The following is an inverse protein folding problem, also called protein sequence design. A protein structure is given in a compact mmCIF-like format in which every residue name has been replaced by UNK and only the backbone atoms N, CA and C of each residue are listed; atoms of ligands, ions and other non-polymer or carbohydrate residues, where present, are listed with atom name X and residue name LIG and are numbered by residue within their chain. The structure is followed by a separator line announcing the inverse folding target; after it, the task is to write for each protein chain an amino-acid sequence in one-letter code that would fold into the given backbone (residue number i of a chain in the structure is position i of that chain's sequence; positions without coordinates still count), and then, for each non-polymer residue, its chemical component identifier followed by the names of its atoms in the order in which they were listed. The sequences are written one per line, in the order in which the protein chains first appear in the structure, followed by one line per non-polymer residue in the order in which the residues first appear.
data_IF_293212206582
#
_entry.id   IF_293212206582
#
_cell.length_a   1.000
_cell.length_b   1.000
_cell.length_c   1.000
_cell.angle_alpha   90.00
_cell.angle_beta   90.00
_cell.angle_gamma   90.00
#
_symmetry.space_group_name_H-M   'P 1'
#
loop_
_entity.id
_entity.type
_entity.pdbx_description
1 polymer ?
#
# COMPACT_ATOMS: atom_id res chain seq x y z
N UNK A 1 -1.59 -25.47 60.02
CA UNK A 1 -1.46 -26.83 59.14
C UNK A 1 -1.97 -25.82 57.68
N UNK A 2 -0.61 -25.36 57.01
CA UNK A 2 -0.86 -24.94 55.68
C UNK A 2 -0.37 -25.35 54.91
N UNK A 3 -0.95 -25.88 53.51
CA UNK A 3 -0.99 -26.80 52.73
C UNK A 3 -0.80 -25.91 51.82
N UNK A 4 0.70 -25.82 50.86
CA UNK A 4 0.90 -24.91 49.63
C UNK A 4 0.34 -25.73 48.79
N UNK A 5 -0.37 -25.02 47.98
CA UNK A 5 -0.86 -26.07 46.51
C UNK A 5 0.23 -25.57 45.67
N UNK A 6 1.01 -26.94 44.76
CA UNK A 6 2.31 -26.49 44.14
C UNK A 6 1.66 -26.50 42.47
N UNK A 7 1.23 -25.68 42.46
CA UNK A 7 0.95 -25.60 40.33
C UNK A 7 1.90 -25.60 39.51
N UNK A 8 2.26 -26.94 39.07
CA UNK A 8 3.43 -27.05 38.57
C UNK A 8 3.05 -26.29 36.66
N UNK A 9 3.32 -25.09 36.27
CA UNK A 9 2.94 -24.36 34.75
C UNK A 9 4.12 -24.81 34.23
N UNK A 10 3.16 -25.53 32.98
CA UNK A 10 3.81 -26.12 31.98
C UNK A 10 4.58 -24.77 30.61
N UNK A 11 6.18 -24.64 31.09
CA UNK A 11 6.27 -23.96 30.65
C UNK A 11 6.75 -23.50 28.86
N UNK A 12 6.29 -22.59 28.52
CA UNK A 12 6.15 -22.43 26.82
C UNK A 12 7.49 -22.95 25.70
N UNK A 13 8.47 -22.88 26.56
CA UNK A 13 9.61 -24.11 26.05
C UNK A 13 9.70 -25.45 25.67
N UNK A 14 8.82 -25.94 27.01
CA UNK A 14 8.60 -27.40 26.78
C UNK A 14 7.66 -27.97 25.29
N UNK A 15 6.37 -26.84 25.42
CA UNK A 15 5.65 -27.01 24.34
C UNK A 15 5.82 -27.02 23.03
N UNK A 16 7.22 -26.04 22.80
CA UNK A 16 7.91 -25.86 21.51
C UNK A 16 8.60 -27.01 21.42
N UNK A 17 8.73 -27.81 22.16
CA UNK A 17 10.22 -28.90 21.88
C UNK A 17 9.26 -30.40 21.65
N UNK A 18 8.44 -30.08 22.40
CA UNK A 18 6.85 -31.13 21.73
C UNK A 18 6.20 -31.34 20.11
N UNK A 19 6.31 -29.74 19.91
CA UNK A 19 5.73 -29.03 18.45
C UNK A 19 6.47 -30.21 17.17
N UNK A 20 7.94 -29.73 17.52
CA UNK A 20 8.87 -29.90 16.40
C UNK A 20 9.50 -31.35 15.51
N UNK A 21 8.76 -32.61 16.30
CA UNK A 21 8.85 -33.80 16.14
C UNK A 21 8.08 -34.55 15.13
N UNK A 22 7.13 -33.67 14.29
CA UNK A 22 6.43 -34.84 13.52
C UNK A 22 6.17 -34.15 12.57
N UNK A 23 7.27 -34.14 11.24
CA UNK A 23 7.60 -33.83 9.87
C UNK A 23 9.03 -34.55 8.81
N UNK A 24 9.46 -35.56 9.32
CA UNK A 24 10.46 -36.38 8.49
C UNK A 24 10.02 -37.50 7.96
N UNK A 25 9.59 -37.54 6.49
CA UNK A 25 9.25 -38.59 6.15
C UNK A 25 7.99 -39.21 4.92
N UNK A 26 8.16 -38.69 3.69
CA UNK A 26 7.43 -38.82 2.54
C UNK A 26 8.52 -38.08 1.79
N UNK A 27 9.42 -38.86 0.61
CA UNK A 27 9.60 -39.62 -0.02
C UNK A 27 9.86 -38.97 -1.25
N UNK A 28 11.24 -39.07 -1.94
CA UNK A 28 11.44 -38.77 -3.55
C UNK A 28 10.22 -39.04 -4.27
N UNK A 29 9.55 -38.44 -5.87
CA UNK A 29 9.73 -38.61 -6.89
C UNK A 29 8.71 -37.70 -7.47
N UNK A 30 9.81 -36.02 -7.74
CA UNK A 30 9.46 -35.53 -8.95
C UNK A 30 10.72 -35.07 -9.54
N UNK A 31 11.48 -35.64 -10.52
CA UNK A 31 12.26 -35.01 -11.82
C UNK A 31 11.27 -34.63 -12.91
N UNK A 32 11.04 -34.08 -12.82
CA UNK A 32 10.67 -33.31 -13.81
C UNK A 32 11.32 -31.77 -14.04
N UNK A 33 12.25 -31.76 -15.36
CA UNK A 33 13.40 -31.27 -15.32
C UNK A 33 12.83 -29.76 -15.10
N UNK A 34 13.30 -28.85 -14.07
CA UNK A 34 13.42 -27.47 -14.47
C UNK A 34 13.94 -27.08 -15.48
N UNK A 35 13.75 -26.09 -16.10
CA UNK A 35 14.71 -25.29 -17.41
C UNK A 35 15.39 -24.64 -16.91
N UNK A 36 16.37 -24.23 -17.71
CA UNK A 36 18.25 -23.92 -17.51
C UNK A 36 17.77 -23.11 -16.65
N UNK A 37 18.35 -22.64 -15.55
CA UNK A 37 19.11 -21.10 -15.02
C UNK A 37 19.52 -20.65 -15.55
N UNK A 38 19.22 -18.95 -16.03
CA UNK A 38 19.87 -17.95 -16.86
C UNK A 38 21.44 -17.85 -15.73
N UNK A 39 22.53 -17.76 -17.11
CA UNK A 39 23.44 -17.93 -16.42
C UNK A 39 24.19 -16.16 -16.06
N UNK A 40 24.75 -16.44 -15.08
CA UNK A 40 25.49 -15.15 -14.35
C UNK A 40 26.49 -14.84 -15.06
N UNK A 41 26.61 -13.45 -15.90
CA UNK A 41 27.82 -13.17 -16.66
C UNK A 41 27.50 -11.80 -17.33
N UNK A 42 28.11 -10.67 -17.04
CA UNK A 42 28.50 -9.28 -17.65
C UNK A 42 27.99 -8.68 -18.47
N UNK A 43 27.82 -7.54 -18.16
CA UNK A 43 27.83 -6.06 -19.21
C UNK A 43 26.05 -5.95 -19.65
N UNK A 44 25.69 -4.85 -18.51
CA UNK A 44 25.49 -3.31 -19.17
C UNK A 44 24.74 -3.50 -20.40
N UNK A 45 23.67 -4.16 -20.89
CA UNK A 45 22.86 -3.58 -21.62
C UNK A 45 21.33 -3.49 -20.64
N UNK A 46 21.40 -2.16 -20.93
CA UNK A 46 19.63 -1.25 -20.41
C UNK A 46 18.48 -2.23 -21.48
N UNK A 47 18.20 -3.02 -21.05
CA UNK A 47 17.23 -3.39 -21.77
C UNK A 47 16.22 -2.48 -22.35
N UNK A 48 16.28 -1.77 -23.84
CA UNK A 48 15.40 -1.34 -24.35
C UNK A 48 13.86 -1.69 -24.29
N UNK A 49 13.25 -0.74 -23.10
CA UNK A 49 11.87 -0.85 -22.97
C UNK A 49 11.25 -1.17 -24.55
N UNK A 50 9.97 -2.53 -24.68
CA UNK A 50 9.51 -2.59 -25.98
C UNK A 50 8.55 -0.65 -26.61
N UNK A 51 9.35 -0.72 -27.63
CA UNK A 51 9.08 0.79 -28.30
C UNK A 51 7.40 -0.17 -28.65
N UNK A 52 6.62 0.78 -28.13
CA UNK A 52 5.08 0.74 -28.20
C UNK A 52 4.05 -0.17 -27.92
N UNK A 53 4.46 -1.28 -26.27
CA UNK A 53 3.46 -0.95 -25.36
C UNK A 53 3.39 0.02 -24.56
N UNK A 54 1.99 0.22 -24.19
CA UNK A 54 1.86 1.26 -23.52
C UNK A 54 2.14 0.55 -21.83
N UNK A 55 2.56 1.55 -21.17
CA UNK A 55 3.09 1.49 -19.37
C UNK A 55 1.64 1.45 -18.90
N UNK A 56 1.08 0.24 -17.84
CA UNK A 56 0.17 0.05 -17.40
C UNK A 56 0.50 0.82 -15.88
N UNK A 57 -0.26 1.64 -14.90
CA UNK A 57 -0.45 1.71 -13.63
C UNK A 57 -1.42 1.32 -13.20
N UNK A 58 -1.08 0.53 -12.35
CA UNK A 58 -2.25 0.09 -11.45
C UNK A 58 -2.78 0.72 -10.42
N UNK A 59 -3.75 1.73 -10.05
CA UNK A 59 -3.99 2.26 -8.89
C UNK A 59 -5.27 1.48 -8.41
N UNK A 60 -5.53 1.67 -6.89
CA UNK A 60 -6.43 0.83 -6.13
C UNK A 60 -7.19 2.39 -5.36
N UNK A 61 -8.04 1.85 -5.17
CA UNK A 61 -9.51 2.64 -4.91
C UNK A 61 -10.45 2.34 -3.82
N UNK A 62 -11.37 2.77 -2.46
CA UNK A 62 -12.43 2.60 -2.74
C UNK A 62 -13.33 3.28 -3.51
N UNK A 63 -14.16 2.40 -3.71
CA UNK A 63 -15.67 2.44 -4.37
C UNK A 63 -16.19 3.43 -3.99
N UNK A 64 -16.67 4.90 -3.89
CA UNK A 64 -17.13 5.97 -3.89
C UNK A 64 -18.01 5.75 -3.51
N UNK A 65 -19.07 4.54 -3.01
CA UNK A 65 -20.39 4.55 -2.92
C UNK A 65 -21.32 5.60 -1.62
N UNK A 66 -20.55 6.13 -0.93
CA UNK A 66 -21.16 6.80 -0.14
C UNK A 66 -21.09 8.44 0.04
N UNK A 67 -20.91 9.01 -1.26
CA UNK A 67 -20.84 10.34 -2.28
C UNK A 67 -21.39 10.40 -3.31
N UNK A 68 -21.71 11.56 -3.74
CA UNK A 68 -22.50 11.60 -4.90
C UNK A 68 -21.68 12.01 -6.44
N UNK A 69 -22.41 10.75 -7.25
CA UNK A 69 -21.84 11.08 -8.54
C UNK A 69 -21.08 11.77 -9.16
N UNK A 70 -20.96 12.70 -8.80
CA UNK A 70 -20.22 13.98 -8.87
C UNK A 70 -18.40 13.70 -8.85
N UNK A 71 -18.28 13.07 -7.93
CA UNK A 71 -16.75 12.56 -7.27
C UNK A 71 -16.36 11.81 -8.47
N UNK A 72 -16.89 10.75 -8.65
CA UNK A 72 -16.44 9.28 -9.92
C UNK A 72 -16.58 10.42 -10.96
N UNK A 73 -16.97 11.09 -11.63
CA UNK A 73 -16.84 11.81 -12.71
C UNK A 73 -15.81 12.94 -12.75
N UNK A 74 -15.42 13.25 -11.86
CA UNK A 74 -13.98 14.20 -11.92
C UNK A 74 -13.04 13.12 -11.75
N UNK A 75 -12.89 12.23 -10.81
CA UNK A 75 -12.35 10.73 -11.27
C UNK A 75 -11.58 10.53 -12.42
N UNK A 76 -12.40 10.16 -13.19
CA UNK A 76 -12.96 9.70 -14.56
C UNK A 76 -12.22 10.73 -15.70
N UNK A 77 -12.92 12.33 -15.15
CA UNK A 77 -11.68 13.33 -15.95
C UNK A 77 -10.65 13.63 -15.89
N UNK A 78 -9.63 13.20 -14.37
CA UNK A 78 -8.65 13.64 -14.00
C UNK A 78 -8.22 12.41 -15.10
N UNK A 79 -8.52 11.56 -15.20
CA UNK A 79 -7.57 9.87 -15.77
C UNK A 79 -7.51 10.33 -16.71
N UNK A 80 -8.78 10.72 -17.77
CA UNK A 80 -8.50 11.18 -19.01
C UNK A 80 -7.91 12.44 -19.49
N UNK A 81 -8.06 13.20 -18.48
CA UNK A 81 -6.43 14.42 -18.80
C UNK A 81 -5.30 13.70 -18.96
N UNK A 82 -5.23 12.91 -18.09
CA UNK A 82 -4.09 12.34 -17.28
C UNK A 82 -3.70 11.29 -18.58
N UNK A 83 -4.25 10.63 -19.08
CA UNK A 83 -3.85 9.76 -20.15
C UNK A 83 -4.09 10.53 -21.41
N UNK A 84 -5.10 11.52 -22.13
CA UNK A 84 -4.55 12.29 -23.08
C UNK A 84 -3.46 12.82 -22.99
N UNK A 85 -2.79 13.49 -22.02
CA UNK A 85 -1.76 14.33 -21.71
C UNK A 85 -0.37 13.40 -21.78
N UNK A 86 -0.12 11.79 -21.78
CA UNK A 86 0.58 11.03 -21.08
C UNK A 86 0.20 9.48 -22.22
N UNK A 87 -0.02 9.91 -23.62
CA UNK A 87 -0.65 8.63 -24.00
C UNK A 87 0.19 7.35 -24.02
N UNK A 88 1.63 7.31 -23.83
CA UNK A 88 2.06 5.77 -23.36
C UNK A 88 2.14 5.41 -21.87
N UNK A 89 0.93 6.09 -21.44
CA UNK A 89 0.45 5.52 -20.18
C UNK A 89 -0.95 5.48 -20.06
N UNK A 90 -1.42 4.20 -19.92
CA UNK A 90 -2.49 3.63 -18.84
C UNK A 90 -2.53 3.77 -17.38
N UNK A 91 -3.87 4.29 -17.16
CA UNK A 91 -4.31 3.63 -15.51
C UNK A 91 -5.43 2.85 -15.46
N UNK A 92 -4.96 1.65 -14.81
CA UNK A 92 -5.75 0.68 -14.65
C UNK A 92 -6.47 1.21 -12.73
N UNK A 93 -7.56 1.50 -13.19
CA UNK A 93 -8.36 1.89 -11.46
C UNK A 93 -8.70 0.72 -11.10
N UNK A 94 -8.55 -0.16 -10.22
CA UNK A 94 -9.12 -0.74 -9.16
C UNK A 94 -9.81 -0.38 -7.85
N UNK A 95 -11.19 -0.74 -8.18
CA UNK A 95 -12.53 0.02 -6.98
C UNK A 95 -12.69 -1.47 -6.43
N UNK A 96 -12.32 -1.69 -5.20
CA UNK A 96 -13.34 -2.22 -4.19
C UNK A 96 -14.39 -1.25 -3.21
N UNK A 97 -15.67 -2.13 -2.95
CA UNK A 97 -17.00 -1.61 -2.40
C UNK A 97 -16.53 -1.41 -0.92
N UNK A 98 -17.34 -0.62 0.04
CA UNK A 98 -16.94 -0.79 1.40
C UNK A 98 -15.89 -0.55 2.08
N UNK A 99 -15.35 0.75 2.78
CA UNK A 99 -14.46 1.13 3.29
C UNK A 99 -13.28 0.09 4.24
N UNK A 100 -14.32 0.06 5.08
CA UNK A 100 -13.16 -0.38 6.62
C UNK A 100 -13.47 -1.51 6.59
N UNK A 101 -14.75 -2.30 6.28
CA UNK A 101 -15.07 -3.63 6.27
C UNK A 101 -14.12 -4.73 5.18
N UNK A 102 -13.89 -3.86 3.80
CA UNK A 102 -13.97 -4.47 2.32
C UNK A 102 -12.09 -4.16 2.38
N UNK A 103 -12.50 -2.68 1.70
CA UNK A 103 -11.07 -2.34 1.16
C UNK A 103 -9.96 -1.98 2.12
N UNK A 104 -9.61 -2.15 3.48
CA UNK A 104 -8.83 -1.82 4.20
C UNK A 104 -7.79 -3.50 4.42
N UNK A 105 -9.09 -4.54 4.36
CA UNK A 105 -8.18 -5.66 4.49
C UNK A 105 -8.03 -6.42 2.95
N UNK A 106 -8.40 -6.07 2.40
CA UNK A 106 -8.18 -6.31 0.68
C UNK A 106 -6.45 -5.80 0.77
N UNK A 107 -6.65 -4.48 0.86
CA UNK A 107 -5.12 -3.71 0.50
C UNK A 107 -3.99 -4.36 1.51
N UNK A 108 -4.37 -4.48 3.15
CA UNK A 108 -3.13 -4.89 3.56
C UNK A 108 -2.83 -6.67 3.41
N UNK A 109 -3.96 -7.11 2.38
CA UNK A 109 -3.52 -8.64 2.27
C UNK A 109 -2.38 -8.34 0.86
N UNK A 110 -3.21 -7.24 -0.20
CA UNK A 110 -2.18 -7.33 -1.64
C UNK A 110 -0.73 -6.78 -1.11
N UNK A 111 -0.78 -6.21 0.28
CA UNK A 111 0.99 -5.71 0.72
C UNK A 111 1.03 -7.02 1.52
N UNK A 112 0.70 -7.77 1.92
CA UNK A 112 1.65 -8.90 2.28
C UNK A 112 1.52 -9.80 1.24
N UNK A 113 1.13 -9.89 0.17
CA UNK A 113 1.26 -10.91 -0.89
C UNK A 113 2.30 -10.09 -1.94
N UNK A 114 2.52 -8.90 -1.57
CA UNK A 114 3.59 -7.98 -2.86
C UNK A 114 2.87 -8.03 -4.33
N UNK A 115 1.69 -7.62 -3.97
CA UNK A 115 0.79 -7.57 -4.86
C UNK A 115 -0.13 -6.39 -4.91
N UNK A 116 0.61 -5.10 -4.30
CA UNK A 116 -0.42 -3.49 -4.70
C UNK A 116 0.03 -3.20 -5.97
N UNK A 117 -0.62 -2.16 -6.38
CA UNK A 117 -0.66 -1.23 -7.55
C UNK A 117 0.46 -0.27 -6.50
N UNK A 118 0.63 0.36 -8.35
CA UNK A 118 2.01 1.49 -8.10
C UNK A 118 1.02 2.34 -7.52
N UNK A 119 -0.55 2.60 -7.25
CA UNK A 119 -0.69 3.78 -6.44
C UNK A 119 -1.72 3.21 -5.98
N UNK A 120 -1.98 3.50 -4.31
CA UNK A 120 -2.77 3.14 -3.19
C UNK A 120 -3.13 3.99 -2.69
N UNK A 121 -4.37 3.88 -3.01
CA UNK A 121 -5.52 5.35 -2.08
C UNK A 121 -5.72 4.55 -0.86
N UNK A 122 -5.03 5.43 0.51
CA UNK A 122 -5.35 5.69 2.22
C UNK A 122 -5.47 6.70 2.63
N UNK A 123 -6.72 6.11 3.60
CA UNK A 123 -7.30 7.77 4.59
C UNK A 123 -6.53 8.05 5.38
N UNK A 124 -5.54 8.72 5.08
CA UNK A 124 -4.38 9.36 6.46
C UNK A 124 -5.21 9.64 7.60
N UNK A 125 -6.20 9.36 8.16
CA UNK A 125 -6.74 9.47 9.72
C UNK A 125 -5.57 10.01 10.49
N UNK A 126 -4.59 9.68 10.57
CA UNK A 126 -3.37 9.50 11.41
C UNK A 126 -2.22 8.99 10.89
N UNK A 127 -1.18 9.97 11.63
CA UNK A 127 0.20 9.57 11.31
C UNK A 127 1.08 8.57 11.40
N UNK A 128 0.28 7.84 12.31
CA UNK A 128 0.06 6.53 12.57
C UNK A 128 0.38 5.52 11.77
N UNK A 129 -0.24 5.26 10.42
CA UNK A 129 -0.44 4.50 9.52
C UNK A 129 1.24 5.07 8.35
N UNK A 130 1.53 6.04 8.50
CA UNK A 130 3.18 6.35 8.13
C UNK A 130 3.82 5.74 8.53
N UNK A 131 4.15 5.51 9.97
CA UNK A 131 5.21 4.49 10.76
C UNK A 131 5.14 3.58 10.40
N UNK A 132 3.60 2.61 10.26
CA UNK A 132 3.30 1.38 10.19
C UNK A 132 3.95 1.45 8.32
N UNK A 133 3.61 1.95 7.29
CA UNK A 133 4.04 1.72 6.12
C UNK A 133 5.64 1.78 5.97
N UNK A 134 5.93 2.56 6.81
CA UNK A 134 7.88 3.21 6.79
C UNK A 134 8.01 1.52 7.12
N UNK A 135 7.78 0.82 8.18
CA UNK A 135 7.75 0.26 9.49
C UNK A 135 8.10 -1.21 8.30
N UNK A 136 7.53 -1.63 7.52
CA UNK A 136 7.00 -2.62 6.26
C UNK A 136 7.73 -2.52 5.67
N UNK A 137 8.11 -1.29 5.16
CA UNK A 137 8.90 -1.06 3.47
C UNK A 137 7.45 -1.14 2.81
N UNK A 138 6.44 -0.15 2.60
CA UNK A 138 5.41 -0.43 2.10
C UNK A 138 5.06 0.92 1.28
N UNK A 139 5.17 1.80 1.97
CA UNK A 139 5.44 3.07 1.78
C UNK A 139 7.14 3.71 0.58
N UNK A 140 6.67 4.90 -0.32
CA UNK A 140 8.05 5.29 -0.83
C UNK A 140 8.32 6.22 -0.69
N UNK A 141 9.04 7.09 -0.01
CA UNK A 141 9.71 8.94 -0.08
C UNK A 141 9.15 9.20 -1.58
N UNK A 142 8.32 10.03 -1.81
CA UNK A 142 7.39 10.85 -3.15
C UNK A 142 8.66 12.31 -3.30
N UNK A 143 9.34 12.30 -2.60
CA UNK A 143 10.25 13.55 -2.88
C UNK A 143 11.35 13.28 -3.79
N UNK A 144 12.05 12.54 -4.05
CA UNK A 144 12.87 12.67 -5.00
C UNK A 144 11.85 12.08 -6.49
N UNK A 145 10.86 11.30 -6.24
CA UNK A 145 9.98 11.08 -7.47
C UNK A 145 9.62 12.53 -7.85
N UNK A 146 8.89 12.97 -6.95
CA UNK A 146 8.51 14.73 -7.35
C UNK A 146 9.63 15.52 -8.09
N UNK A 147 10.61 15.45 -7.57
CA UNK A 147 12.31 16.28 -7.55
C UNK A 147 12.55 15.38 -9.34
N UNK A 148 12.14 14.70 -9.47
CA UNK A 148 12.54 14.29 -10.49
C UNK A 148 11.75 14.14 -11.91
N UNK A 149 10.20 14.41 -11.63
CA UNK A 149 9.57 14.84 -12.29
C UNK A 149 9.38 16.44 -12.84
N UNK A 150 9.90 17.09 -11.79
CA UNK A 150 10.19 18.85 -11.55
C UNK A 150 8.69 19.05 -11.03
N UNK A 151 8.53 18.15 -10.20
CA UNK A 151 7.39 18.87 -9.39
C UNK A 151 7.77 18.97 -8.34
N UNK A 152 7.16 20.38 -7.49
CA UNK A 152 7.38 20.84 -6.46
C UNK A 152 6.37 20.96 -5.63
N UNK A 153 6.40 19.90 -4.79
CA UNK A 153 5.42 19.33 -3.37
C UNK A 153 4.50 20.49 -2.63
N UNK A 154 6.09 21.51 -2.00
CA UNK A 154 6.07 22.51 -1.20
C UNK A 154 5.10 23.99 -1.71
N UNK A 155 5.29 23.99 -3.15
CA UNK A 155 4.26 25.12 -3.52
C UNK A 155 3.35 24.69 -4.25
N UNK A 156 3.12 23.41 -4.27
CA UNK A 156 1.59 22.99 -4.86
C UNK A 156 0.89 22.41 -3.75
N UNK A 157 1.06 22.26 -3.25
CA UNK A 157 0.54 21.68 -1.50
C UNK A 157 0.38 22.55 -0.65
N UNK A 158 -1.11 22.90 0.28
CA UNK A 158 -0.56 22.76 1.59
C UNK A 158 0.08 22.40 2.54
N UNK A 159 0.55 23.71 3.29
CA UNK A 159 1.62 23.07 4.10
C UNK A 159 1.59 22.19 5.19
N UNK A 160 0.19 22.37 5.67
CA UNK A 160 -0.81 21.50 7.05
C UNK A 160 -0.74 20.31 6.17
N UNK A 161 -1.25 19.86 4.47
CA UNK A 161 -1.43 18.77 4.65
C UNK A 161 0.05 17.75 4.04
N UNK A 162 1.33 18.68 3.50
CA UNK A 162 2.38 18.22 3.54
C UNK A 162 2.86 17.48 4.46
N UNK A 163 3.05 18.35 5.73
CA UNK A 163 3.61 18.04 6.85
C UNK A 163 3.04 16.74 7.52
N UNK A 164 1.25 17.01 7.62
CA UNK A 164 0.65 15.53 8.27
C UNK A 164 1.01 14.34 6.95
N UNK A 165 1.56 14.18 5.67
CA UNK A 165 2.01 13.25 4.84
C UNK A 165 3.09 13.07 5.20
N UNK A 166 4.15 14.08 6.26
CA UNK A 166 5.90 13.79 6.03
C UNK A 166 5.82 13.33 7.53
N UNK A 167 7.13 12.54 7.47
CA UNK A 167 7.52 12.05 8.70
C UNK A 167 9.33 11.99 8.62
N UNK A 168 9.66 12.06 9.45
CA UNK A 168 11.46 12.46 9.44
C UNK A 168 12.47 13.25 7.86
N UNK A 169 11.58 14.42 7.47
CA UNK A 169 11.70 14.67 6.17
C UNK A 169 11.58 14.28 5.03
N UNK A 170 10.61 13.11 5.02
CA UNK A 170 10.42 12.20 4.07
C UNK A 170 8.55 12.18 3.60
N UNK A 171 8.04 12.33 2.52
CA UNK A 171 6.90 12.83 2.55
C UNK A 171 6.17 11.45 1.35
N UNK A 172 5.27 10.80 2.21
CA UNK A 172 4.95 9.28 1.74
C UNK A 172 3.41 9.29 1.61
N UNK A 173 2.87 10.21 1.62
CA UNK A 173 1.44 10.52 0.83
C UNK A 173 1.05 11.51 0.27
N UNK A 174 0.47 11.77 -0.69
CA UNK A 174 -0.06 12.84 -1.29
C UNK A 174 -1.52 13.39 -1.40
N UNK A 175 -1.91 14.47 -0.93
CA UNK A 175 -3.31 14.57 -1.04
C UNK A 175 -4.25 14.73 -1.83
N UNK A 176 -4.84 13.70 -2.04
CA UNK A 176 -6.04 13.72 -3.21
C UNK A 176 -6.88 14.32 -2.64
N UNK A 177 -7.78 14.32 -1.66
CA UNK A 177 -9.14 15.07 -1.31
C UNK A 177 -8.53 15.88 0.02
N UNK A 178 -8.10 16.75 -0.27
CA UNK A 178 -7.73 17.23 1.19
C UNK A 178 -8.76 18.26 1.80
N UNK A 179 -8.99 17.19 2.75
CA UNK A 179 -9.65 17.90 3.96
C UNK A 179 -8.98 18.40 5.02
N UNK A 180 -8.66 19.42 4.78
CA UNK A 180 -7.29 20.30 5.11
C UNK A 180 -8.14 20.40 7.18
N UNK A 181 -7.91 19.41 7.90
CA UNK A 181 -8.41 19.16 9.30
C UNK A 181 -9.90 19.37 9.74
N UNK A 182 -10.56 18.29 9.90
CA UNK A 182 -11.81 17.78 10.29
C UNK A 182 -11.83 18.21 11.16
N UNK A 183 -12.38 18.91 12.19
CA UNK A 183 -14.14 18.78 11.66
C UNK A 183 -14.91 20.13 11.31
N UNK A 184 -15.90 20.37 10.93
CA UNK A 184 -16.88 21.28 10.61
C UNK A 184 -17.55 20.82 12.18
N UNK A 185 -17.96 21.63 13.34
CA UNK A 185 -18.72 21.86 14.14
C UNK A 185 -20.37 22.02 13.75
N UNK A 186 -21.04 21.10 13.58
CA UNK A 186 -22.40 21.29 13.59
C UNK A 186 -23.10 21.79 14.72
N UNK A 187 -23.70 22.74 15.07
CA UNK A 187 -24.63 23.00 16.26
C UNK A 187 -25.94 23.46 15.64
N UNK A 188 -26.99 23.26 16.98
CA UNK A 188 -28.29 23.82 16.56
C UNK A 188 -28.54 24.77 17.03
N UNK A 189 -28.74 26.13 15.73
CA UNK A 189 -28.91 27.39 16.67
C UNK A 189 -30.05 27.69 17.36
N UNK A 190 -31.08 26.51 17.44
CA UNK A 190 -32.26 26.87 18.74
C UNK A 190 -32.50 25.87 19.27
N UNK A 191 -31.28 25.32 20.16
CA UNK A 191 -31.18 24.33 21.53
C UNK A 191 -30.48 25.19 21.99
#
# INVERSE_FOLDING_TARGET
MTTMNNRRTLSRRAFLAAAGSTGVGLALAACAAPGAAPAAGGDGSAAASPAGEKVTVRAHMVQKQDVSDWIQAGLDQDIDGFVSNNPDIQIELETTPGWTAEYIPKILSAAAAGDLGDAVWYPPRHRSHIAWGASYDIVTDLRPLAEGAGYDIDDNFLSGAVNANSSEGKTYWMSFISEPIVPVIAYNKTK
#
